data_IF_783506775108
#
_entry.id   IF_783506775108
#
_cell.length_a   1.000
_cell.length_b   1.000
_cell.length_c   1.000
_cell.angle_alpha   90.00
_cell.angle_beta   90.00
_cell.angle_gamma   90.00
#
_symmetry.space_group_name_H-M   'P 1'
#
loop_
_entity.id
_entity.type
_entity.pdbx_description
1 polymer ?
#
# COMPACT_ATOMS: atom_id res chain seq x y z
N UNK A 1 3.87 -7.22 -12.99
CA UNK A 1 4.29 -7.74 -11.49
C UNK A 1 3.51 -8.56 -11.02
N UNK A 2 3.65 -9.62 -10.06
CA UNK A 2 2.92 -10.43 -9.90
C UNK A 2 3.03 -10.47 -8.16
N UNK A 3 1.84 -10.41 -7.66
CA UNK A 3 1.17 -10.35 -5.95
C UNK A 3 1.25 -11.52 -5.55
N UNK A 4 1.62 -11.93 -4.18
CA UNK A 4 1.23 -12.73 -3.46
C UNK A 4 0.91 -11.97 -1.92
N UNK A 5 -0.10 -13.18 -1.33
CA UNK A 5 -0.62 -12.79 0.09
C UNK A 5 0.56 -13.58 1.04
N UNK A 6 0.87 -12.51 1.68
CA UNK A 6 1.86 -13.30 3.07
C UNK A 6 0.74 -13.27 4.49
N UNK A 7 1.28 -13.89 4.48
CA UNK A 7 0.35 -14.78 6.35
C UNK A 7 1.55 -13.69 7.57
N UNK A 8 0.56 -12.13 7.70
CA UNK A 8 1.15 -11.82 8.95
C UNK A 8 0.34 -11.94 10.08
N UNK A 9 0.98 -12.71 11.38
CA UNK A 9 0.61 -12.82 12.66
C UNK A 9 -0.49 -11.40 13.14
N UNK A 10 -0.76 -10.46 12.42
CA UNK A 10 -1.54 -9.11 12.52
C UNK A 10 -2.65 -8.81 11.28
N UNK A 11 -2.94 -10.12 10.66
CA UNK A 11 -3.97 -10.30 9.84
C UNK A 11 -4.88 -10.38 10.11
N UNK A 12 -5.46 -11.28 11.47
CA UNK A 12 -6.58 -11.31 12.48
C UNK A 12 -7.13 -9.98 13.16
N UNK A 13 -8.32 -9.62 12.76
CA UNK A 13 -9.11 -8.47 13.18
C UNK A 13 -7.75 -7.21 13.56
N UNK A 14 -7.71 -6.07 13.13
CA UNK A 14 -7.36 -4.88 13.30
C UNK A 14 -8.27 -3.84 13.42
N UNK A 15 -8.83 -3.64 14.85
CA UNK A 15 -9.91 -2.55 15.01
C UNK A 15 -11.19 -2.11 14.55
N UNK A 16 -12.16 -2.35 14.76
CA UNK A 16 -13.32 -1.82 14.24
C UNK A 16 -13.77 -2.48 13.00
N UNK A 17 -13.93 -4.12 13.11
CA UNK A 17 -14.01 -4.55 12.08
C UNK A 17 -13.61 -4.52 10.79
N UNK A 18 -12.15 -3.87 10.47
CA UNK A 18 -11.20 -4.18 9.28
C UNK A 18 -10.32 -5.33 9.60
N UNK A 19 -10.48 -5.83 7.98
CA UNK A 19 -9.63 -7.21 7.72
C UNK A 19 -8.13 -6.51 6.91
N UNK A 20 -7.04 -6.81 7.17
CA UNK A 20 -6.11 -6.56 6.40
C UNK A 20 -5.66 -7.75 5.92
N UNK A 21 -5.11 -7.64 4.48
CA UNK A 21 -4.18 -8.01 4.23
C UNK A 21 -3.03 -7.31 3.61
N UNK A 22 -2.13 -7.87 3.67
CA UNK A 22 -0.79 -8.04 3.41
C UNK A 22 -0.34 -8.60 1.84
N UNK A 23 0.16 -8.68 0.66
CA UNK A 23 0.66 -8.57 0.00
C UNK A 23 1.92 -8.10 -0.53
N UNK A 24 2.74 -8.89 -1.30
CA UNK A 24 4.31 -8.52 -1.38
C UNK A 24 4.39 -9.04 -3.29
N UNK A 25 5.53 -8.20 -3.79
CA UNK A 25 5.76 -8.37 -4.87
C UNK A 25 6.80 -9.89 -5.18
N UNK A 26 6.61 -10.23 -6.37
CA UNK A 26 7.60 -11.49 -6.02
C UNK A 26 8.56 -10.80 -6.77
N UNK A 27 8.27 -9.84 -8.10
CA UNK A 27 9.84 -9.38 -8.89
C UNK A 27 10.46 -8.45 -8.09
N UNK A 28 9.66 -7.94 -6.88
CA UNK A 28 10.39 -6.52 -5.98
C UNK A 28 10.06 -6.94 -4.82
N UNK A 29 10.73 -7.75 -3.46
CA UNK A 29 10.29 -7.94 -2.00
C UNK A 29 10.52 -6.60 -1.65
N UNK A 30 10.88 -5.34 -2.30
CA UNK A 30 10.74 -3.96 -1.81
C UNK A 30 9.05 -3.35 -1.73
N UNK A 31 8.28 -3.80 -2.76
CA UNK A 31 6.88 -3.01 -3.10
C UNK A 31 6.04 -4.51 -2.43
N UNK A 32 5.50 -3.60 -1.50
CA UNK A 32 4.43 -4.03 -0.98
C UNK A 32 3.07 -3.51 -1.26
N UNK A 33 1.57 -4.21 -0.77
CA UNK A 33 0.05 -4.00 -1.22
C UNK A 33 -0.45 -4.14 -0.33
N UNK A 34 -1.39 -3.08 0.89
CA UNK A 34 -2.54 -3.68 2.27
C UNK A 34 -3.10 -2.99 1.30
N UNK A 35 -4.08 -3.95 1.47
CA UNK A 35 -5.63 -3.79 1.52
C UNK A 35 -6.22 -4.26 2.73
N UNK A 36 -7.25 -3.33 3.03
CA UNK A 36 -8.27 -2.98 4.30
C UNK A 36 -10.18 -3.75 3.71
N UNK A 37 -10.33 -4.32 4.35
CA UNK A 37 -11.64 -4.86 3.48
C UNK A 37 -12.31 -4.71 4.91
N UNK A 38 -14.04 -4.30 4.97
CA UNK A 38 -14.79 -4.44 5.87
C UNK A 38 -15.46 -5.60 5.55
N UNK A 39 -16.38 -6.07 6.81
CA UNK A 39 -17.33 -7.35 6.91
C UNK A 39 -17.86 -7.54 5.54
N UNK A 40 -18.27 -7.47 4.82
CA UNK A 40 -18.78 -7.27 3.76
C UNK A 40 -18.15 -7.70 2.39
N UNK A 41 -16.48 -7.68 2.94
CA UNK A 41 -15.07 -8.00 2.14
C UNK A 41 -15.45 -6.27 1.11
N UNK A 42 -16.02 -5.74 1.71
CA UNK A 42 -15.65 -3.96 0.37
C UNK A 42 -14.40 -3.31 0.76
N UNK A 43 -13.69 -3.52 -0.31
CA UNK A 43 -12.52 -2.46 -0.32
C UNK A 43 -12.70 -1.11 0.58
N UNK A 44 -11.90 -0.92 1.45
CA UNK A 44 -12.43 0.56 2.20
C UNK A 44 -10.63 1.12 2.07
N UNK A 45 -10.11 0.50 2.00
CA UNK A 45 -8.29 1.25 2.31
C UNK A 45 -7.70 0.57 1.43
N UNK A 46 -6.24 0.93 0.43
CA UNK A 46 -5.83 0.47 -0.59
C UNK A 46 -4.39 1.44 -0.12
N UNK A 47 -2.72 0.96 0.63
CA UNK A 47 -1.41 1.34 0.15
C UNK A 47 -0.62 0.53 -0.17
N UNK A 48 -0.27 0.97 -1.29
CA UNK A 48 1.05 0.70 -2.08
C UNK A 48 2.01 1.26 -1.80
N UNK A 49 2.70 0.65 -1.16
CA UNK A 49 4.59 1.02 -0.64
C UNK A 49 5.51 0.53 -2.04
N UNK A 50 5.79 1.49 -2.92
CA UNK A 50 6.93 1.23 -3.87
C UNK A 50 8.39 2.30 -3.39
N UNK A 51 9.48 2.50 -3.62
CA UNK A 51 10.42 3.26 -3.80
C UNK A 51 10.52 4.07 -2.40
N UNK A 52 10.18 3.86 -1.18
CA UNK A 52 9.97 4.63 -0.01
C UNK A 52 8.66 6.06 -0.20
N UNK A 53 7.83 5.50 -1.02
CA UNK A 53 6.17 6.24 -1.54
C UNK A 53 5.34 5.52 -0.67
N UNK A 54 4.50 6.34 -0.65
CA UNK A 54 3.15 5.32 -0.80
C UNK A 54 2.04 6.46 -1.01
N UNK A 55 1.66 5.21 -2.11
CA UNK A 55 0.13 5.32 -2.90
C UNK A 55 -0.84 4.98 -1.94
N UNK A 56 -1.70 6.03 -1.66
CA UNK A 56 -2.57 5.47 -0.73
C UNK A 56 -4.34 5.68 -1.34
N UNK A 57 -5.50 4.84 -1.29
CA UNK A 57 -6.55 5.20 -1.48
C UNK A 57 -7.45 4.95 -0.56
N UNK A 58 -8.68 5.21 -0.29
CA UNK A 58 -9.24 5.61 0.59
C UNK A 58 -10.55 6.02 -0.42
N UNK A 59 -11.95 4.94 -0.31
CA UNK A 59 -13.17 5.15 -0.51
C UNK A 59 -13.68 6.49 -0.50
N UNK A 60 -14.20 7.44 -1.22
CA UNK A 60 -14.74 8.55 -1.39
C UNK A 60 -13.64 10.27 -1.09
N UNK A 61 -12.69 9.48 -0.70
CA UNK A 61 -11.40 10.50 -1.18
C UNK A 61 -10.05 10.13 -2.40
N UNK A 62 -10.30 8.85 -3.07
CA UNK A 62 -9.31 9.10 -4.09
C UNK A 62 -7.97 8.64 -3.57
N UNK A 63 -7.16 8.87 -4.84
CA UNK A 63 -5.46 8.50 -4.83
C UNK A 63 -5.06 9.57 -4.49
N UNK A 64 -3.99 9.38 -3.00
CA UNK A 64 -3.14 10.18 -2.56
C UNK A 64 -1.40 10.01 -2.15
N UNK A 65 -0.88 10.88 -2.79
CA UNK A 65 0.78 9.91 -2.35
C UNK A 65 1.60 10.47 -1.05
N UNK A 66 1.91 9.74 -1.03
CA UNK A 66 2.99 9.92 0.92
C UNK A 66 4.22 9.93 0.49
N UNK A 67 5.53 10.33 1.63
CA UNK A 67 6.73 9.95 1.79
C UNK A 67 7.10 9.36 2.80
N UNK A 68 7.99 8.65 2.56
CA UNK A 68 8.01 7.88 4.44
C UNK A 68 9.53 9.18 4.45
N UNK A 69 9.77 9.17 5.91
CA UNK A 69 11.53 9.71 6.41
C UNK A 69 11.82 8.97 6.27
N UNK A 70 12.21 7.83 5.95
CA UNK A 70 13.60 7.17 5.47
C UNK A 70 14.70 7.83 4.94
N UNK A 71 13.91 8.73 4.45
CA UNK A 71 15.29 9.29 3.09
C UNK A 71 15.74 10.61 3.31
N UNK A 72 15.07 11.00 4.67
CA UNK A 72 15.38 12.73 5.22
C UNK A 72 17.03 12.31 5.99
N UNK A 73 17.43 13.17 5.02
CA UNK A 73 19.35 13.62 5.81
C UNK A 73 18.73 13.83 7.15
N UNK A 74 19.77 12.94 7.83
CA UNK A 74 20.33 13.93 8.99
C UNK A 74 19.67 12.74 10.27
N UNK A 75 19.52 11.12 10.37
CA UNK A 75 19.29 10.20 11.18
C UNK A 75 20.72 9.87 11.30
N UNK A 76 21.62 9.62 12.21
CA UNK A 76 22.16 8.66 12.80
C UNK A 76 21.78 7.85 13.97
N UNK A 77 22.29 6.76 14.03
CA UNK A 77 22.47 6.09 15.41
C UNK A 77 21.58 4.64 15.20
N UNK A 78 22.05 3.61 16.09
CA UNK A 78 21.67 2.12 16.23
C UNK A 78 19.90 2.09 16.12
N UNK A 79 19.27 1.44 15.48
CA UNK A 79 17.93 1.29 15.55
C UNK A 79 17.18 2.35 15.08
N UNK A 80 17.53 3.31 13.80
CA UNK A 80 17.19 4.56 13.10
C UNK A 80 16.62 3.85 11.99
N UNK A 81 16.96 2.37 11.49
CA UNK A 81 15.99 1.89 10.20
C UNK A 81 14.87 0.93 10.95
N UNK A 82 14.33 0.87 12.00
CA UNK A 82 13.89 0.40 12.72
C UNK A 82 12.30 1.27 12.14
N UNK A 83 11.81 1.66 10.97
CA UNK A 83 10.56 1.78 10.39
C UNK A 83 10.17 3.32 10.48
N UNK A 84 9.95 3.32 9.25
CA UNK A 84 9.48 4.54 8.81
C UNK A 84 8.33 5.58 9.78
N UNK A 85 8.56 6.99 10.57
CA UNK A 85 7.76 7.11 11.59
C UNK A 85 6.72 7.88 11.20
N UNK A 86 6.60 8.43 10.21
CA UNK A 86 5.86 9.71 9.28
C UNK A 86 5.56 9.36 7.88
N UNK A 87 4.20 9.74 7.41
CA UNK A 87 3.97 9.47 6.14
C UNK A 87 3.99 11.13 5.90
N UNK A 88 4.53 11.95 4.81
CA UNK A 88 4.30 13.48 4.79
C UNK A 88 3.21 13.25 3.30
N UNK A 89 2.12 13.78 3.14
CA UNK A 89 1.70 13.92 1.96
C UNK A 89 2.34 14.98 1.49
N UNK A 90 2.51 14.59 -0.12
CA UNK A 90 3.40 15.24 -0.85
C UNK A 90 2.82 15.05 -2.66
N UNK A 91 3.19 16.11 -3.39
CA UNK A 91 2.43 16.40 -4.38
C UNK A 91 3.61 15.78 -5.73
N UNK A 92 3.61 15.28 -6.09
CA UNK A 92 4.67 14.41 -7.24
C UNK A 92 3.57 13.58 -8.44
N UNK A 93 3.37 14.14 -9.66
CA UNK A 93 2.64 13.66 -10.83
C UNK A 93 3.01 12.26 -10.95
N UNK A 94 4.57 12.72 -11.17
CA UNK A 94 5.29 11.43 -11.91
C UNK A 94 5.12 10.06 -10.94
N UNK A 95 5.57 10.12 -9.73
CA UNK A 95 5.32 9.43 -8.78
C UNK A 95 3.87 8.99 -8.97
N UNK A 96 2.82 9.34 -8.47
CA UNK A 96 1.19 8.98 -8.22
C UNK A 96 1.22 8.39 -9.84
N UNK A 97 1.73 8.70 -11.12
CA UNK A 97 1.33 7.71 -12.05
C UNK A 97 2.11 6.18 -12.19
N UNK A 98 3.19 6.63 -11.83
CA UNK A 98 4.18 5.22 -11.48
C UNK A 98 3.25 4.39 -10.72
N UNK A 99 3.00 4.99 -9.58
CA UNK A 99 2.04 3.81 -8.50
C UNK A 99 0.51 3.48 -9.28
N UNK A 100 -0.32 4.07 -9.93
CA UNK A 100 -1.42 3.68 -11.07
C UNK A 100 -0.79 3.05 -11.76
N UNK A 101 -0.12 2.54 -12.24
CA UNK A 101 0.70 1.86 -13.49
C UNK A 101 0.70 0.58 -13.07
N UNK A 102 1.50 0.59 -11.58
CA UNK A 102 2.10 -0.61 -10.98
C UNK A 102 0.87 -1.62 -10.48
N UNK A 103 -0.60 -0.44 -9.76
CA UNK A 103 -1.23 -1.39 -9.61
C UNK A 103 -2.16 -1.96 -10.57
N UNK A 104 -2.32 -0.79 -11.95
CA UNK A 104 -3.52 -1.53 -13.13
C UNK A 104 -2.55 -2.60 -13.90
N UNK A 105 -0.69 -2.50 -14.00
CA UNK A 105 -0.32 -3.86 -14.71
C UNK A 105 -0.09 -4.79 -14.02
N UNK A 106 -0.32 -4.79 -12.69
CA UNK A 106 -0.22 -5.89 -11.95
C UNK A 106 -1.19 -7.29 -11.60
N UNK A 107 -0.69 -8.06 -11.55
CA UNK A 107 -1.18 -9.98 -11.43
C UNK A 107 -1.63 -9.91 -9.55
N UNK A 108 -2.80 -9.89 -9.25
CA UNK A 108 -3.15 -10.48 -8.10
C UNK A 108 -3.72 -11.33 -7.81
N UNK A 109 -3.54 -12.37 -6.43
CA UNK A 109 -4.42 -13.17 -6.12
C UNK A 109 -5.83 -12.95 -5.90
N UNK A 110 -6.78 -14.04 -6.42
CA UNK A 110 -8.44 -14.12 -6.19
C UNK A 110 -8.73 -13.78 -4.56
N UNK A 111 -9.13 -12.87 -4.03
CA UNK A 111 -10.12 -12.13 -4.83
C UNK A 111 -9.47 -10.69 -5.18
N UNK A 112 -8.58 -10.12 -4.88
CA UNK A 112 -7.99 -9.18 -4.61
C UNK A 112 -7.70 -8.09 -6.15
N UNK A 113 -7.52 -8.79 -7.08
CA UNK A 113 -7.35 -8.27 -8.63
C UNK A 113 -9.15 -7.51 -9.02
N UNK A 114 -10.10 -7.94 -8.82
CA UNK A 114 -10.87 -7.13 -9.14
C UNK A 114 -11.33 -5.68 -8.05
N UNK A 115 -10.83 -6.08 -6.92
CA UNK A 115 -10.86 -5.09 -5.86
C UNK A 115 -9.59 -3.85 -6.17
N UNK A 116 -8.92 -4.06 -6.32
CA UNK A 116 -7.89 -2.84 -7.07
C UNK A 116 -8.06 -2.21 -7.84
N UNK A 117 -8.79 -3.32 -8.85
CA UNK A 117 -9.03 -2.65 -10.33
C UNK A 117 -10.58 -1.25 -10.31
N UNK A 118 -11.58 -1.59 -9.45
CA UNK A 118 -12.37 -0.94 -9.28
C UNK A 118 -12.02 0.29 -8.73
N UNK A 119 -10.91 0.44 -7.51
CA UNK A 119 -10.25 1.45 -7.51
C UNK A 119 -9.40 2.70 -8.71
N UNK A 120 -9.47 2.23 -9.64
CA UNK A 120 -9.01 2.66 -10.89
C UNK A 120 -9.51 3.37 -11.43
N UNK A 121 -10.62 2.77 -11.70
CA UNK A 121 -11.89 3.61 -12.09
C UNK A 121 -12.95 4.74 -11.61
N UNK A 122 -12.57 4.98 -10.13
CA UNK A 122 -12.89 6.33 -9.55
C UNK A 122 -12.05 7.55 -9.85
#
# INVERSE_FOLDING_TARGET
MRFYKIKSQSSTLLEQGLFKHSLVCEEDPGIFLFLWLDEEDQLTHLQLLFDEQVLEWRRGQGYELYQTNRRSEGAHGLGYQKGSRNLVAFHNPKAKAQGLALLGESQFPQPFGALVQGTLET
#
